data_IF_637587544352
#
_entry.id   IF_637587544352
#
_cell.length_a   1.000
_cell.length_b   1.000
_cell.length_c   1.000
_cell.angle_alpha   90.00
_cell.angle_beta   90.00
_cell.angle_gamma   90.00
#
_symmetry.space_group_name_H-M   'P 1'
#
loop_
_entity.id
_entity.type
_entity.pdbx_description
1 polymer ?
#
# COMPACT_ATOMS: atom_id res chain seq x y z
N UNK A 1 11.84 2.67 20.93
CA UNK A 1 10.66 2.50 19.82
C UNK A 1 11.28 3.17 18.64
N UNK A 2 10.47 2.32 17.65
CA UNK A 2 11.01 2.59 16.01
C UNK A 2 9.47 2.76 15.43
N UNK A 3 9.61 2.96 14.21
CA UNK A 3 8.95 2.52 12.93
C UNK A 3 9.23 1.64 11.92
N UNK A 4 8.00 0.98 11.32
CA UNK A 4 8.45 -0.04 10.13
C UNK A 4 7.53 0.19 8.91
N UNK A 5 7.97 0.87 8.31
CA UNK A 5 7.32 1.30 7.21
C UNK A 5 7.51 0.18 5.92
N UNK A 6 6.06 -0.52 5.22
CA UNK A 6 6.08 -1.61 4.03
C UNK A 6 5.62 -0.83 2.74
N UNK A 7 6.42 -0.97 1.74
CA UNK A 7 6.13 -0.81 0.13
C UNK A 7 5.50 0.84 0.42
N UNK A 8 5.75 1.70 0.68
CA UNK A 8 5.74 3.28 1.26
C UNK A 8 6.17 4.06 0.83
N UNK A 9 5.89 4.60 -0.97
CA UNK A 9 6.39 5.82 -1.26
C UNK A 9 6.57 7.21 -0.21
N UNK A 10 7.38 7.71 -0.34
CA UNK A 10 7.69 8.84 0.00
C UNK A 10 8.40 10.47 -0.84
N UNK A 11 8.76 9.27 -2.07
CA UNK A 11 8.96 10.78 -3.36
C UNK A 11 8.55 10.01 -4.22
N UNK A 12 7.56 10.76 -4.68
CA UNK A 12 6.76 10.31 -5.93
C UNK A 12 7.32 10.69 -7.28
N UNK A 13 8.57 11.19 -7.29
CA UNK A 13 8.72 11.44 -8.70
C UNK A 13 9.20 10.26 -9.55
N UNK A 14 9.03 8.89 -8.96
CA UNK A 14 8.70 7.95 -9.99
C UNK A 14 7.48 6.78 -9.60
N UNK A 15 5.92 7.41 -9.99
CA UNK A 15 5.38 6.98 -9.25
C UNK A 15 5.05 5.30 -10.30
N UNK A 16 5.25 5.03 -11.18
CA UNK A 16 5.56 3.60 -11.85
C UNK A 16 4.55 3.25 -12.86
N UNK A 17 3.84 2.52 -12.90
CA UNK A 17 2.57 2.50 -14.19
C UNK A 17 1.89 3.71 -13.69
N UNK A 18 1.65 3.71 -12.29
CA UNK A 18 0.69 4.70 -11.97
C UNK A 18 0.95 6.34 -13.21
N UNK A 19 1.93 6.33 -13.32
CA UNK A 19 2.50 7.67 -13.90
C UNK A 19 1.84 7.94 -15.06
N UNK A 20 1.39 7.09 -15.89
CA UNK A 20 0.14 7.43 -17.13
C UNK A 20 -0.73 8.11 -16.67
N UNK A 21 -1.69 8.08 -15.52
CA UNK A 21 -2.43 9.13 -14.94
C UNK A 21 -2.48 10.01 -14.39
N UNK A 22 -1.13 10.31 -13.90
CA UNK A 22 -0.85 11.53 -13.02
C UNK A 22 -0.53 12.76 -13.85
N UNK A 23 -1.81 13.32 -14.46
CA UNK A 23 -1.44 14.85 -15.65
C UNK A 23 -2.48 15.63 -14.88
N UNK A 24 -2.30 16.89 -14.72
CA UNK A 24 -2.70 17.73 -14.59
C UNK A 24 -4.79 17.96 -15.08
N UNK A 25 -4.94 17.68 -16.16
CA UNK A 25 -6.47 17.39 -16.77
C UNK A 25 -7.05 16.38 -16.07
N UNK A 26 -6.41 14.77 -16.44
CA UNK A 26 -7.37 13.72 -15.45
C UNK A 26 -6.92 14.14 -14.21
N UNK A 27 -6.42 14.53 -12.96
CA UNK A 27 -6.21 14.63 -11.86
C UNK A 27 -7.65 15.76 -11.26
N UNK A 28 -7.52 17.01 -12.73
CA UNK A 28 -8.85 17.65 -12.22
C UNK A 28 -10.15 17.49 -12.51
N UNK A 29 -10.11 16.55 -13.58
CA UNK A 29 -11.05 15.75 -13.99
C UNK A 29 -11.70 15.23 -12.59
N UNK A 30 -11.28 14.10 -11.95
CA UNK A 30 -11.34 13.44 -10.80
C UNK A 30 -11.80 13.94 -9.70
N UNK A 31 -10.85 14.58 -9.44
CA UNK A 31 -11.35 16.05 -8.20
C UNK A 31 -12.32 16.85 -8.60
N UNK A 32 -13.15 16.88 -9.72
CA UNK A 32 -13.98 17.50 -10.16
C UNK A 32 -15.53 16.72 -9.68
N UNK A 33 -15.15 15.25 -10.25
CA UNK A 33 -16.01 13.80 -9.82
C UNK A 33 -16.11 13.63 -8.58
N UNK A 34 -15.01 13.49 -7.54
CA UNK A 34 -15.30 13.08 -5.96
C UNK A 34 -15.91 14.33 -5.54
N UNK A 35 -15.78 15.44 -6.28
CA UNK A 35 -16.38 16.83 -4.99
C UNK A 35 -18.05 17.05 -5.50
N UNK A 36 -18.25 16.17 -6.72
CA UNK A 36 -19.84 16.11 -6.65
C UNK A 36 -20.18 14.77 -5.95
N UNK A 37 -19.53 13.80 -5.78
CA UNK A 37 -19.46 13.18 -5.30
C UNK A 37 -19.85 12.88 -3.69
N UNK A 38 -18.99 13.40 -3.23
CA UNK A 38 -18.30 13.37 -2.12
C UNK A 38 -17.34 12.44 -1.39
N UNK A 39 -17.32 11.62 -2.32
CA UNK A 39 -16.65 10.39 -2.32
C UNK A 39 -15.61 9.93 -3.45
N UNK A 40 -14.78 9.25 -3.54
CA UNK A 40 -13.86 8.60 -4.39
C UNK A 40 -14.63 7.20 -4.38
N UNK A 41 -15.37 6.28 -5.52
CA UNK A 41 -15.51 4.67 -5.60
C UNK A 41 -14.66 4.02 -5.92
N UNK A 42 -14.10 3.25 -4.91
CA UNK A 42 -13.44 1.91 -4.54
C UNK A 42 -13.66 1.45 -5.86
N UNK A 43 -14.51 0.88 -6.36
CA UNK A 43 -14.67 0.01 -7.56
C UNK A 43 -14.02 0.55 -8.79
N UNK A 44 -13.58 2.02 -8.72
CA UNK A 44 -13.23 2.55 -9.96
C UNK A 44 -11.66 2.47 -9.57
N UNK A 45 -11.01 2.23 -8.53
CA UNK A 45 -10.15 2.51 -7.82
C UNK A 45 -9.20 0.77 -8.24
N UNK A 46 -10.05 -0.13 -7.77
CA UNK A 46 -9.96 -1.59 -8.05
C UNK A 46 -10.05 -1.60 -9.59
N UNK A 47 -10.92 -1.06 -10.52
CA UNK A 47 -10.84 -1.29 -11.64
C UNK A 47 -9.63 -1.11 -12.54
N UNK A 48 -9.03 0.13 -11.84
CA UNK A 48 -7.47 0.63 -12.36
C UNK A 48 -6.38 -0.12 -11.82
N UNK A 49 -6.53 -0.54 -10.55
CA UNK A 49 -5.73 -1.67 -10.38
C UNK A 49 -5.83 -2.91 -11.35
N UNK A 50 -6.46 -3.27 -11.73
CA UNK A 50 -6.95 -4.47 -12.33
C UNK A 50 -6.44 -4.51 -13.62
N UNK A 51 -6.71 -3.09 -14.63
CA UNK A 51 -6.40 -2.69 -15.60
C UNK A 51 -4.36 -3.27 -15.68
N UNK A 52 -4.00 -2.55 -14.81
CA UNK A 52 -2.36 -2.67 -14.22
C UNK A 52 -1.86 -3.81 -14.59
N UNK A 53 -2.99 -5.24 -14.16
CA UNK A 53 -2.66 -6.37 -14.08
C UNK A 53 -3.60 -6.97 -14.79
N UNK A 54 -3.78 -6.83 -16.11
CA UNK A 54 -5.07 -7.39 -16.88
C UNK A 54 -4.37 -8.75 -17.57
N UNK A 55 -3.38 -9.05 -17.12
CA UNK A 55 -3.19 -10.44 -18.11
C UNK A 55 -3.52 -11.50 -16.36
N UNK A 56 -3.42 -11.55 -15.09
CA UNK A 56 -2.97 -11.70 -13.93
C UNK A 56 -4.16 -11.80 -13.69
N UNK A 57 -5.18 -10.79 -13.59
CA UNK A 57 -6.67 -10.65 -12.93
C UNK A 57 -7.75 -10.77 -13.94
N UNK A 58 -7.16 -10.51 -15.19
CA UNK A 58 -8.45 -10.92 -16.15
C UNK A 58 -8.29 -12.03 -17.15
N UNK A 59 -7.46 -11.93 -18.17
CA UNK A 59 -7.14 -13.00 -19.06
C UNK A 59 -7.06 -13.81 -18.67
N UNK A 60 -6.26 -14.69 -17.68
CA UNK A 60 -6.07 -16.18 -17.46
C UNK A 60 -7.06 -16.07 -16.70
N UNK A 61 -8.18 -15.90 -16.09
CA UNK A 61 -9.75 -16.13 -16.23
C UNK A 61 -10.44 -16.23 -17.02
N UNK A 62 -10.69 -15.13 -17.89
CA UNK A 62 -11.10 -15.49 -19.36
C UNK A 62 -10.65 -16.83 -19.89
N UNK A 63 -9.28 -17.33 -20.40
CA UNK A 63 -8.32 -17.71 -20.90
C UNK A 63 -9.08 -19.49 -20.09
N UNK A 64 -8.92 -19.11 -19.03
CA UNK A 64 -8.86 -20.74 -18.12
C UNK A 64 -10.39 -20.89 -18.28
N UNK A 65 -11.48 -20.24 -18.20
CA UNK A 65 -12.91 -20.71 -17.76
C UNK A 65 -13.46 -20.66 -19.37
N UNK A 66 -13.19 -19.68 -20.41
CA UNK A 66 -14.01 -19.23 -21.63
C UNK A 66 -13.25 -20.18 -22.46
N UNK A 67 -11.98 -20.60 -22.44
CA UNK A 67 -11.51 -20.75 -23.61
C UNK A 67 -10.99 -22.35 -23.19
N UNK A 68 -10.80 -22.77 -22.11
CA UNK A 68 -10.53 -24.19 -21.40
C UNK A 68 -11.50 -24.94 -20.72
N UNK A 69 -12.54 -24.10 -20.56
CA UNK A 69 -13.75 -24.55 -19.56
C UNK A 69 -13.26 -25.27 -18.23
N UNK A 70 -12.17 -24.19 -17.89
CA UNK A 70 -12.15 -24.83 -16.34
C UNK A 70 -12.77 -24.44 -15.22
N UNK A 71 -13.22 -24.62 -14.20
CA UNK A 71 -13.27 -24.07 -13.22
C UNK A 71 -12.38 -23.10 -12.34
N UNK A 72 -12.84 -21.83 -12.34
CA UNK A 72 -11.90 -20.35 -11.46
C UNK A 72 -11.32 -21.26 -10.55
N UNK A 73 -10.42 -21.04 -9.77
CA UNK A 73 -9.55 -21.62 -8.66
C UNK A 73 -10.52 -20.95 -7.71
N UNK A 74 -10.91 -21.69 -6.79
CA UNK A 74 -11.29 -21.25 -5.08
C UNK A 74 -10.25 -20.00 -4.27
N UNK A 75 -10.24 -18.96 -4.48
CA UNK A 75 -8.80 -18.14 -3.57
C UNK A 75 -9.89 -17.52 -2.85
N UNK A 76 -9.74 -16.94 -2.06
CA UNK A 76 -10.47 -16.41 -0.61
C UNK A 76 -9.93 -15.00 -0.94
N UNK A 77 -8.61 -15.00 -0.86
CA UNK A 77 -8.12 -13.89 -1.54
C UNK A 77 -8.78 -12.58 -2.29
N UNK A 78 -9.02 -13.62 -3.11
CA UNK A 78 -9.95 -12.43 -4.43
C UNK A 78 -11.20 -12.13 -3.84
N UNK A 79 -11.94 -12.22 -2.59
CA UNK A 79 -12.70 -11.73 -2.61
C UNK A 79 -12.47 -10.47 -1.43
N UNK A 80 -11.48 -10.40 -1.05
CA UNK A 80 -10.91 -9.81 -0.12
C UNK A 80 -10.35 -8.72 -0.88
N UNK A 81 -9.89 -8.97 -1.91
CA UNK A 81 -8.86 -8.17 -3.08
C UNK A 81 -10.23 -7.38 -3.81
N UNK A 82 -11.25 -7.40 -4.02
CA UNK A 82 -12.59 -7.29 -5.03
C UNK A 82 -13.18 -6.53 -3.96
N UNK A 83 -13.16 -6.67 -2.20
CA UNK A 83 -13.92 -5.82 -1.76
C UNK A 83 -13.54 -4.37 -1.76
N UNK A 84 -13.44 -3.48 -2.55
CA UNK A 84 -12.82 -1.95 -2.41
C UNK A 84 -13.66 -1.18 -1.30
N UNK A 85 -12.90 -0.53 -0.77
CA UNK A 85 -13.34 0.58 -0.12
C UNK A 85 -13.66 2.04 -0.60
N UNK A 86 -14.27 2.56 -0.07
CA UNK A 86 -14.46 4.15 -0.87
C UNK A 86 -13.55 5.07 0.04
N UNK A 87 -13.04 5.80 -0.29
CA UNK A 87 -12.01 6.61 0.31
C UNK A 87 -12.81 7.86 -0.02
N UNK A 88 -12.87 9.00 0.91
CA UNK A 88 -13.18 10.67 1.15
C UNK A 88 -12.56 11.18 0.29
N UNK A 89 -13.61 12.02 -0.69
CA UNK A 89 -13.38 12.92 -2.23
C UNK A 89 -12.16 13.67 -1.75
N UNK A 90 -12.11 14.64 -0.79
CA UNK A 90 -11.29 15.35 -0.47
C UNK A 90 -10.01 14.33 -0.07
N UNK A 91 -9.87 13.78 0.18
CA UNK A 91 -8.22 12.73 1.14
C UNK A 91 -8.11 12.20 -0.01
N UNK A 92 -8.66 11.80 -1.10
CA UNK A 92 -8.21 11.08 -2.49
C UNK A 92 -7.39 12.14 -3.26
N UNK A 93 -8.39 13.41 -3.70
CA UNK A 93 -8.06 14.65 -4.02
C UNK A 93 -6.57 14.86 -3.43
N UNK A 94 -6.44 15.17 -2.42
CA UNK A 94 -5.18 16.04 -1.50
C UNK A 94 -3.68 15.28 -1.96
N UNK A 95 -4.30 13.54 -1.77
CA UNK A 95 -3.44 12.42 -1.78
C UNK A 95 -2.81 12.43 -3.57
N UNK A 96 -3.30 12.49 -4.79
CA UNK A 96 -3.09 12.61 -5.89
C UNK A 96 -2.47 14.17 -5.91
N UNK A 97 -3.15 15.09 -5.79
CA UNK A 97 -2.28 16.46 -6.28
C UNK A 97 -0.74 16.74 -5.41
N UNK A 98 -1.02 16.50 -4.27
CA UNK A 98 0.12 17.00 -3.32
C UNK A 98 1.10 15.95 -3.55
N UNK A 99 0.99 14.64 -3.20
CA UNK A 99 1.75 14.16 -2.81
C UNK A 99 1.94 13.69 -4.68
N UNK A 100 1.37 12.72 -5.88
CA UNK A 100 1.31 12.37 -6.76
C UNK A 100 2.17 13.62 -7.63
N UNK A 101 1.43 14.59 -7.92
CA UNK A 101 1.71 15.58 -9.03
C UNK A 101 2.26 16.25 -8.69
N UNK A 102 2.40 16.85 -7.42
CA UNK A 102 3.07 18.39 -6.67
C UNK A 102 4.67 17.43 -5.99
N UNK A 103 4.39 16.02 -6.21
CA UNK A 103 5.48 15.63 -4.69
C UNK A 103 5.87 16.34 -3.55
N UNK A 104 4.66 17.06 -2.63
CA UNK A 104 5.52 18.31 -1.90
C UNK A 104 5.72 17.80 -0.45
N UNK A 105 6.10 16.43 -0.68
CA UNK A 105 6.44 15.71 0.79
C UNK A 105 7.85 16.28 0.19
N UNK A 106 8.55 15.66 -0.73
CA UNK A 106 9.95 15.62 -0.71
C UNK A 106 10.68 17.37 -0.73
N UNK A 107 9.77 18.27 -1.50
CA UNK A 107 9.66 19.69 -1.73
C UNK A 107 9.76 20.60 -0.21
N UNK A 108 9.39 19.65 0.54
CA UNK A 108 8.89 19.86 2.00
C UNK A 108 8.09 21.27 2.17
N UNK A 109 6.87 21.15 1.23
CA UNK A 109 6.01 21.78 0.97
C UNK A 109 4.39 21.60 1.74
N UNK A 110 4.70 20.19 1.42
CA UNK A 110 3.26 19.93 2.24
C UNK A 110 2.99 20.41 3.80
N UNK A 111 1.46 20.52 3.86
CA UNK A 111 1.27 21.35 5.06
C UNK A 111 -0.28 20.03 5.41
N UNK A 112 -0.24 19.89 6.94
CA UNK A 112 -1.71 19.16 7.35
C UNK A 112 -2.35 20.25 8.25
N UNK A 113 -3.54 20.98 7.56
CA UNK A 113 -3.85 22.29 8.08
C UNK A 113 -3.14 22.58 8.18
N UNK A 114 -2.26 23.87 9.81
CA UNK A 114 -1.66 24.59 9.37
C UNK A 114 0.25 24.36 9.62
N UNK A 115 0.30 23.03 9.67
CA UNK A 115 1.84 22.20 10.10
C UNK A 115 2.59 22.01 8.87
N UNK A 116 3.37 22.56 8.79
CA UNK A 116 4.50 21.97 7.32
C UNK A 116 4.74 20.53 8.15
N UNK A 117 5.21 20.05 7.35
CA UNK A 117 5.75 18.53 7.36
C UNK A 117 6.76 18.73 6.78
N UNK A 118 7.76 17.74 7.94
CA UNK A 118 9.51 18.03 7.58
C UNK A 118 9.86 16.54 8.37
N UNK A 119 10.18 15.40 6.92
CA UNK A 119 10.87 14.49 7.78
C UNK A 119 11.87 14.45 8.25
N UNK A 120 12.65 15.32 8.31
CA UNK A 120 14.17 15.72 8.58
C UNK A 120 14.27 15.74 10.13
N UNK A 121 13.13 16.47 10.86
CA UNK A 121 12.65 16.25 12.05
C UNK A 121 12.77 15.03 12.63
N UNK A 122 11.97 14.21 12.13
CA UNK A 122 11.32 12.72 12.43
C UNK A 122 13.19 11.63 12.90
N UNK A 123 13.06 11.40 14.16
CA UNK A 123 14.71 11.00 14.79
C UNK A 123 14.26 9.88 15.31
N UNK A 124 13.03 9.40 15.13
CA UNK A 124 13.32 7.62 15.42
C UNK A 124 13.45 6.62 14.43
N UNK A 125 14.16 6.10 14.93
CA UNK A 125 14.73 4.76 13.83
C UNK A 125 13.51 3.53 12.76
N UNK A 126 13.90 4.36 11.69
CA UNK A 126 12.67 3.54 10.76
C UNK A 126 13.12 2.46 9.76
N UNK A 127 12.58 1.43 9.66
CA UNK A 127 13.44 0.48 8.87
C UNK A 127 11.92 0.39 7.75
N UNK A 128 12.70 0.34 6.67
CA UNK A 128 11.66 0.30 4.99
C UNK A 128 12.02 -0.68 4.48
N UNK A 129 11.18 -1.11 3.90
CA UNK A 129 10.18 -2.65 3.65
C UNK A 129 9.67 -2.50 2.32
N UNK A 130 10.83 -2.99 1.02
CA UNK A 130 10.01 -3.09 -0.25
C UNK A 130 10.26 -4.26 -0.64
N UNK A 131 9.67 -4.48 -1.98
CA UNK A 131 9.84 -5.59 -2.69
C UNK A 131 10.30 -5.79 -3.96
N UNK A 132 11.35 -6.07 -4.84
CA UNK A 132 11.76 -6.25 -6.24
C UNK A 132 11.21 -5.76 -7.07
N UNK A 133 10.04 -7.31 -7.21
CA UNK A 133 8.92 -7.22 -8.49
C UNK A 133 7.64 -6.03 -7.96
N UNK A 134 7.99 -5.22 -6.58
CA UNK A 134 6.35 -4.43 -7.15
C UNK A 134 6.26 -3.19 -7.98
N UNK A 135 5.23 -3.54 -8.62
CA UNK A 135 4.87 -2.71 -9.60
C UNK A 135 3.52 -1.15 -9.18
N UNK A 136 3.14 -1.34 -7.70
CA UNK A 136 3.02 -0.25 -7.55
C UNK A 136 3.37 0.92 -6.53
N UNK A 137 4.38 0.15 -5.70
CA UNK A 137 5.48 1.10 -5.17
C UNK A 137 6.87 0.98 -5.51
N UNK A 138 7.21 1.09 -6.37
CA UNK A 138 8.59 0.64 -6.94
C UNK A 138 9.95 1.00 -5.55
N UNK A 139 10.33 0.02 -5.84
CA UNK A 139 11.15 -0.13 -4.63
C UNK A 139 12.19 1.01 -4.68
N UNK A 140 12.99 1.46 -5.99
CA UNK A 140 13.95 2.33 -5.89
C UNK A 140 13.25 3.92 -5.51
N UNK A 141 11.86 3.79 -5.66
CA UNK A 141 11.30 5.16 -5.08
C UNK A 141 10.91 5.21 -3.42
N UNK A 142 10.91 3.76 -2.71
CA UNK A 142 10.95 4.00 -1.19
C UNK A 142 12.25 3.81 -0.93
N UNK A 143 13.30 3.78 -1.51
CA UNK A 143 14.58 3.42 -0.94
C UNK A 143 15.11 4.64 -1.07
N UNK A 144 14.84 5.53 -2.27
CA UNK A 144 15.36 7.26 -2.72
C UNK A 144 14.42 7.80 -1.36
N UNK A 145 13.03 7.75 -0.70
CA UNK A 145 12.29 8.35 -0.13
C UNK A 145 13.13 8.17 1.53
N UNK A 146 13.60 7.22 1.58
CA UNK A 146 14.71 6.89 2.77
C UNK A 146 15.08 8.04 2.99
N UNK A 147 16.15 8.67 2.38
CA UNK A 147 16.67 9.84 2.82
C UNK A 147 16.24 10.66 3.55
N UNK A 148 14.96 11.24 3.26
CA UNK A 148 14.29 12.03 3.85
C UNK A 148 13.85 12.05 5.10
N UNK A 149 14.52 11.05 6.38
CA UNK A 149 14.13 10.73 7.98
C UNK A 149 15.42 11.51 8.17
N UNK A 150 15.11 12.28 9.36
CA UNK A 150 16.71 12.11 9.83
C UNK A 150 17.24 11.28 11.38
N UNK A 151 16.39 10.46 11.36
CA UNK A 151 16.84 9.25 12.05
C UNK A 151 18.04 8.28 11.67
N UNK A 152 18.32 7.34 12.09
CA UNK A 152 18.49 6.21 11.91
C UNK A 152 17.54 5.69 10.70
N UNK A 153 18.15 5.00 9.50
CA UNK A 153 17.51 4.47 8.57
C UNK A 153 17.84 3.02 8.36
N UNK A 154 16.93 1.97 8.14
CA UNK A 154 17.16 0.67 7.11
C UNK A 154 16.53 0.66 6.92
N UNK A 155 16.90 -0.17 5.38
CA UNK A 155 16.09 -0.87 4.49
C UNK A 155 16.44 -2.19 4.27
N UNK A 156 15.33 -3.02 3.44
CA UNK A 156 15.26 -4.43 2.96
C UNK A 156 14.45 -4.17 2.07
N UNK A 157 15.15 -4.81 0.94
CA UNK A 157 14.51 -5.30 -0.14
C UNK A 157 14.16 -6.83 -0.22
N UNK A 158 13.04 -7.23 -0.20
CA UNK A 158 12.54 -8.55 -0.41
C UNK A 158 12.33 -9.27 -1.45
N UNK A 159 12.40 -10.18 -2.13
CA UNK A 159 12.22 -10.81 -3.36
C UNK A 159 10.90 -11.01 -3.71
N UNK A 160 9.93 -11.12 -4.69
CA UNK A 160 8.53 -11.34 -4.95
C UNK A 160 8.00 -10.22 -5.39
N UNK A 161 6.81 -10.02 -5.31
CA UNK A 161 6.06 -8.63 -5.59
C UNK A 161 5.27 -8.22 -4.24
N UNK A 162 4.43 -6.96 -4.65
CA UNK A 162 3.89 -6.19 -3.42
C UNK A 162 3.10 -6.92 -2.05
N UNK A 163 2.18 -8.25 -2.60
CA UNK A 163 2.06 -8.64 -1.51
C UNK A 163 2.65 -9.88 -0.95
N UNK A 164 3.42 -10.74 -1.85
CA UNK A 164 4.02 -12.01 -1.46
C UNK A 164 5.34 -11.60 -1.06
N UNK A 165 6.10 -10.87 -1.31
CA UNK A 165 7.58 -9.91 -0.84
C UNK A 165 6.99 -9.91 0.72
N UNK A 166 6.23 -9.47 1.10
CA UNK A 166 5.85 -8.58 2.08
C UNK A 166 5.38 -9.67 3.08
N UNK A 167 3.92 -10.66 2.71
CA UNK A 167 3.50 -11.22 3.84
C UNK A 167 4.68 -12.49 3.14
N UNK A 168 5.40 -12.96 3.78
CA UNK A 168 6.98 -14.04 3.87
C UNK A 168 6.47 -14.81 5.06
N UNK A 169 6.42 -15.47 5.77
CA UNK A 169 6.05 -15.92 7.09
C UNK A 169 7.51 -16.84 7.48
N UNK A 170 8.34 -16.45 8.40
CA UNK A 170 9.77 -17.52 8.35
C UNK A 170 9.60 -19.31 7.97
N UNK A 171 8.28 -19.33 8.56
CA UNK A 171 7.65 -21.36 8.64
C UNK A 171 7.88 -21.54 7.22
N UNK A 172 7.04 -20.93 6.09
CA UNK A 172 6.65 -20.81 4.88
C UNK A 172 8.54 -20.88 3.91
N UNK A 173 9.55 -20.70 4.72
CA UNK A 173 10.91 -20.52 4.07
C UNK A 173 10.91 -20.48 2.22
N UNK A 174 10.56 -19.37 1.85
CA UNK A 174 10.12 -19.08 0.54
C UNK A 174 10.67 -17.90 0.63
N UNK A 175 11.38 -17.41 -0.73
CA UNK A 175 12.02 -16.43 -1.59
C UNK A 175 13.29 -15.58 -1.00
N UNK A 176 13.97 -14.77 -0.65
CA UNK A 176 15.16 -14.09 -0.05
C UNK A 176 14.74 -12.79 -0.26
N UNK A 177 15.88 -11.86 0.50
CA UNK A 177 15.99 -10.42 0.49
C UNK A 177 17.23 -9.89 0.92
N UNK A 178 17.26 -8.97 0.24
CA UNK A 178 18.93 -7.96 0.70
C UNK A 178 18.83 -7.36 1.45
N UNK A 179 19.70 -7.04 1.86
CA UNK A 179 20.35 -5.84 3.13
C UNK A 179 21.44 -5.28 2.85
N UNK A 180 21.78 -4.15 3.10
CA UNK A 180 23.32 -3.46 3.49
C UNK A 180 23.10 -2.44 4.35
N UNK A 181 24.40 -2.14 5.27
CA UNK A 181 24.60 -0.96 6.31
C UNK A 181 25.25 -0.34 5.20
N UNK A 182 26.18 -0.25 3.97
CA UNK A 182 26.44 0.85 3.52
C UNK A 182 26.52 1.54 2.69
N UNK A 183 26.77 2.87 2.99
CA UNK A 183 26.07 4.09 2.22
C UNK A 183 25.95 3.92 0.86
N UNK A 184 25.20 4.27 0.20
CA UNK A 184 25.45 4.62 -1.42
C UNK A 184 24.75 5.68 -1.97
N UNK A 185 24.61 6.21 -2.93
CA UNK A 185 24.33 6.97 -3.82
C UNK A 185 23.35 7.20 -4.78
N UNK A 186 23.37 5.92 -4.35
CA UNK A 186 21.77 5.32 -5.67
C UNK A 186 21.39 3.92 -5.67
N UNK A 187 19.54 3.68 -5.65
CA UNK A 187 19.38 2.13 -5.40
C UNK A 187 20.06 1.14 -5.92
N UNK A 188 20.44 1.24 -7.55
CA UNK A 188 21.57 -0.09 -7.99
C UNK A 188 22.65 0.31 -7.46
N UNK A 189 23.52 1.07 -6.90
CA UNK A 189 24.59 1.11 -6.50
C UNK A 189 24.41 0.17 -4.70
N UNK A 190 23.50 0.65 -4.05
CA UNK A 190 22.35 -0.10 -2.72
C UNK A 190 22.46 -1.53 -3.36
N UNK A 191 21.60 -1.72 -4.37
CA UNK A 191 21.68 -3.40 -4.56
C UNK A 191 22.91 -4.08 -4.87
N UNK A 192 23.86 -3.35 -5.63
CA UNK A 192 25.17 -4.17 -6.19
C UNK A 192 25.80 -4.09 -4.89
N UNK A 193 25.99 -3.55 -3.41
CA UNK A 193 26.80 -3.56 -2.24
C UNK A 193 25.68 -4.86 -1.57
N UNK A 194 24.72 -5.21 -1.55
CA UNK A 194 23.97 -5.09 -0.57
C UNK A 194 23.99 -6.90 -0.70
N UNK A 195 23.80 -7.92 0.30
CA UNK A 195 23.77 -8.90 0.80
C UNK A 195 22.59 -9.74 0.78
N UNK A 196 22.39 -10.72 -0.17
CA UNK A 196 21.40 -11.33 -0.20
C UNK A 196 21.55 -12.50 0.75
N UNK A 197 19.88 -12.85 1.41
CA UNK A 197 19.60 -13.92 2.39
C UNK A 197 18.57 -14.66 1.62
N UNK A 198 18.72 -15.92 2.23
CA UNK A 198 17.27 -16.81 1.97
C UNK A 198 16.68 -16.84 3.07
N UNK A 199 15.40 -17.08 2.60
CA UNK A 199 14.19 -16.92 3.68
C UNK A 199 13.11 -15.46 4.48
N UNK A 200 12.94 -15.55 5.03
CA UNK A 200 12.00 -14.63 5.69
C UNK A 200 12.71 -13.50 6.25
N UNK A 201 12.71 -11.98 5.81
CA UNK A 201 13.29 -10.67 6.41
C UNK A 201 12.50 -10.31 7.35
N UNK A 202 11.15 -10.93 7.72
CA UNK A 202 10.80 -11.16 9.63
C UNK A 202 11.60 -10.91 10.38
N UNK A 203 12.38 -12.00 10.75
CA UNK A 203 13.00 -12.13 11.84
C UNK A 203 14.14 -10.20 11.76
N UNK A 204 14.60 -10.08 11.15
CA UNK A 204 15.68 -8.66 11.03
C UNK A 204 14.45 -7.67 11.31
N UNK A 205 13.30 -7.41 11.20
CA UNK A 205 12.34 -6.91 11.30
C UNK A 205 12.27 -6.87 12.89
N UNK A 206 12.28 -8.21 12.96
CA UNK A 206 11.98 -8.84 14.99
C UNK A 206 13.59 -8.19 15.34
N UNK A 207 14.51 -8.40 15.16
CA UNK A 207 15.70 -7.53 15.71
C UNK A 207 15.69 -6.06 15.55
N UNK A 208 15.30 -5.88 14.99
CA UNK A 208 14.98 -4.21 14.57
C UNK A 208 14.61 -3.61 15.52
N UNK A 209 13.29 -3.95 15.78
CA UNK A 209 12.26 -3.98 16.92
C UNK A 209 12.84 -3.90 18.44
N UNK A 210 12.85 -5.26 18.36
CA UNK A 210 13.74 -5.74 19.95
C UNK A 210 14.84 -4.85 20.29
N UNK A 211 16.03 -4.19 19.30
CA UNK A 211 17.27 -3.50 19.76
C UNK A 211 17.02 -2.19 20.11
N UNK A 212 15.48 -1.88 20.04
CA UNK A 212 14.89 -0.80 20.22
C UNK A 212 13.99 -0.61 21.31
N UNK A 213 13.34 -1.83 22.21
CA UNK A 213 12.22 -1.81 22.97
C UNK A 213 12.93 -2.00 24.33
N UNK A 214 13.31 -0.95 25.19
CA UNK A 214 13.33 -0.93 26.40
C UNK A 214 12.48 -1.28 27.36
N UNK A 215 11.05 -2.34 26.87
CA UNK A 215 9.68 -2.06 27.58
C UNK A 215 10.05 -3.40 27.90
N UNK A 216 9.58 -3.81 29.01
CA UNK A 216 9.34 -4.94 30.00
C UNK A 216 8.00 -6.07 28.89
N UNK A 217 8.23 -6.79 29.19
CA UNK A 217 7.52 -8.25 28.54
C UNK A 217 6.07 -7.96 29.25
N UNK A 218 5.21 -7.89 28.25
CA UNK A 218 3.65 -7.63 29.27
C UNK A 218 2.93 -9.07 28.61
N UNK A 219 2.22 -9.59 29.25
CA UNK A 219 1.15 -10.70 28.90
C UNK A 219 0.72 -10.26 28.03
N UNK A 220 0.51 -11.31 26.68
CA UNK A 220 -0.93 -10.94 25.52
C UNK A 220 -2.32 -11.17 26.37
N UNK A 221 -2.82 -9.66 25.57
CA UNK A 221 -4.06 -9.26 25.47
C UNK A 221 -5.05 -11.09 25.25
N UNK A 222 -5.99 -11.00 25.94
CA UNK A 222 -7.15 -11.76 25.85
C UNK A 222 -8.37 -11.20 25.09
N UNK A 223 -8.86 -11.57 24.10
CA UNK A 223 -10.19 -11.62 23.08
C UNK A 223 -11.07 -10.97 24.15
N UNK A 224 -11.67 -9.69 23.82
CA UNK A 224 -12.73 -9.62 24.92
C UNK A 224 -13.89 -10.31 24.56
N UNK A 225 -14.72 -11.17 25.25
CA UNK A 225 -15.59 -12.18 25.51
C UNK A 225 -16.91 -11.16 24.83
N UNK A 226 -17.57 -12.38 24.24
CA UNK A 226 -19.22 -12.06 23.80
C UNK A 226 -19.01 -10.95 22.27
N UNK A 227 -18.26 -11.54 21.77
CA UNK A 227 -17.58 -10.73 20.45
C UNK A 227 -17.67 -12.24 19.35
N UNK A 228 -18.62 -11.49 18.42
CA UNK A 228 -18.59 -13.10 17.05
C UNK A 228 -17.49 -13.51 16.60
N UNK A 229 -17.48 -14.72 16.11
CA UNK A 229 -16.38 -15.24 15.50
C UNK A 229 -16.17 -14.98 14.54
N UNK A 230 -14.79 -14.70 14.38
CA UNK A 230 -14.17 -14.28 12.69
C UNK A 230 -14.44 -15.19 11.80
N UNK A 231 -14.96 -14.51 10.46
CA UNK A 231 -14.76 -13.27 10.55
C UNK A 231 -15.75 -12.57 10.58
N UNK A 232 -16.32 -12.45 11.39
CA UNK A 232 -17.55 -11.82 11.97
C UNK A 232 -18.47 -11.83 10.64
N UNK A 233 -20.07 -10.58 10.97
CA UNK A 233 -21.04 -10.59 10.54
C UNK A 233 -20.74 -9.65 9.09
N UNK A 234 -20.15 -8.51 9.66
CA UNK A 234 -20.24 -7.28 8.28
C UNK A 234 -19.48 -7.75 7.07
N UNK A 235 -18.92 -8.83 6.76
CA UNK A 235 -18.17 -9.33 5.61
C UNK A 235 -19.16 -9.60 4.53
N UNK A 236 -20.63 -10.21 5.43
CA UNK A 236 -21.48 -10.71 4.78
C UNK A 236 -22.23 -9.39 4.03
N UNK A 237 -22.49 -7.82 4.87
CA UNK A 237 -23.07 -6.75 4.45
C UNK A 237 -23.21 -6.41 2.55
N UNK A 238 -23.73 -6.45 1.97
CA UNK A 238 -23.25 -6.78 0.49
C UNK A 238 -23.74 -4.92 0.64
N UNK A 239 -22.87 -4.33 -0.45
CA UNK A 239 -23.20 -2.97 -1.01
C UNK A 239 -24.72 -2.93 -1.78
N UNK A 240 -25.87 -2.79 -1.52
CA UNK A 240 -26.94 -2.47 -2.05
C UNK A 240 -26.72 -1.25 -3.22
N UNK A 241 -27.12 -1.79 -4.70
CA UNK A 241 -26.84 -1.46 -5.82
C UNK A 241 -27.72 -0.02 -5.84
N UNK A 242 -28.43 0.59 -4.88
CA UNK A 242 -29.38 1.52 -5.01
C UNK A 242 -28.31 2.66 -4.27
N UNK A 243 -27.71 2.39 -3.17
CA UNK A 243 -26.60 3.47 -2.96
C UNK A 243 -25.44 3.49 -3.85
N UNK A 244 -25.46 3.20 -5.23
CA UNK A 244 -24.77 3.79 -6.48
C UNK A 244 -24.74 4.49 -7.09
N UNK A 245 -24.98 6.03 -6.05
CA UNK A 245 -25.15 7.25 -6.74
C UNK A 245 -26.66 7.62 -7.43
N UNK A 246 -27.98 7.40 -6.86
CA UNK A 246 -29.27 8.07 -6.75
C UNK A 246 -29.82 8.48 -5.17
N UNK A 247 -29.66 8.97 -4.74
CA UNK A 247 -30.43 9.14 -3.53
C UNK A 247 -31.86 9.81 -4.03
N UNK A 248 -32.63 8.64 -4.23
CA UNK A 248 -34.25 8.75 -4.21
C UNK A 248 -34.56 10.27 -3.79
N UNK A 249 -35.13 10.80 -4.03
CA UNK A 249 -36.11 11.91 -3.57
C UNK A 249 -37.26 10.76 -3.03
N UNK A 250 -37.04 11.31 -1.70
CA UNK A 250 -38.69 10.70 -0.84
C UNK A 250 -39.74 11.33 -1.26
N UNK A 251 -40.50 10.57 -1.51
CA UNK A 251 -42.07 11.40 -2.12
C UNK A 251 -43.00 11.21 -0.75
N UNK A 252 -42.92 12.52 -0.63
CA UNK A 252 -44.02 12.61 0.68
C UNK A 252 -45.30 12.11 0.31
N UNK A 253 -45.68 11.27 1.23
CA UNK A 253 -47.03 10.75 1.06
C UNK A 253 -48.13 11.99 1.05
N UNK A 254 -48.61 11.85 0.08
CA UNK A 254 -49.97 13.08 -0.26
C UNK A 254 -51.11 12.63 1.42
#
# INVERSE_FOLDING_TARGET
RSATLFTTLLDFSQPGELGIFIHEPIIAALEAQNEARGIMDGRQLAVSFSLLRENSLYWNYYIDSYLKGQSPVAFDLLHWNSDSTNVAGKTHNSLLRRLYLENQLVKGELKIRHTRIDLAKVKTPVLLVSAVDDHIALWQGTWQGMALFGGERRFILAESGHIAGIINPPDANKYGFWQSEAEADSPAQWLAGATHQSGSWWPEMMRFIKDRDEAEPVPARQPVEGLEAAPGSYVKVRLNPVFAGVRKQEEEPA
#
